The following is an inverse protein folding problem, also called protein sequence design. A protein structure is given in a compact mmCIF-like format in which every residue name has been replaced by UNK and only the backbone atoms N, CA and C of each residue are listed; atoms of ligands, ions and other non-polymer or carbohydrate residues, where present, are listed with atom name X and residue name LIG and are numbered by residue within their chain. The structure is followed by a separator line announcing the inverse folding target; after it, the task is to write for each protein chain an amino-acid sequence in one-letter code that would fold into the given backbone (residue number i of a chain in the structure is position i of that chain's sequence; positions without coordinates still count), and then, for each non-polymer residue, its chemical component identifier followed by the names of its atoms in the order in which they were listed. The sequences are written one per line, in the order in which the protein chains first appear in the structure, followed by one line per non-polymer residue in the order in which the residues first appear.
data_IF_109409025745
#
_entry.id   IF_109409025745
#
_cell.length_a   1.000
_cell.length_b   1.000
_cell.length_c   1.000
_cell.angle_alpha   90.00
_cell.angle_beta   90.00
_cell.angle_gamma   90.00
#
_symmetry.space_group_name_H-M   'P 1'
#
loop_
_entity.id
_entity.type
_entity.pdbx_description
1 polymer ?
#
# COMPACT_ATOMS: atom_id res chain seq x y z
N UNK A 1 -13.24 -2.64 -3.95
CA UNK A 1 -13.71 -3.72 -4.56
C UNK A 1 -12.83 -3.85 -5.66
N UNK A 2 -14.31 -3.01 -6.93
CA UNK A 2 -13.94 -2.92 -8.68
C UNK A 2 -12.76 -2.47 -9.13
N UNK A 3 -12.55 -1.02 -7.94
CA UNK A 3 -11.02 0.12 -8.42
C UNK A 3 -9.83 -1.29 -8.43
N UNK A 4 -9.51 -2.08 -7.50
CA UNK A 4 -8.51 -2.95 -7.46
C UNK A 4 -8.25 -3.88 -7.99
N UNK A 5 -9.40 -4.78 -8.85
CA UNK A 5 -9.59 -5.63 -9.66
C UNK A 5 -9.03 -4.86 -11.31
N UNK A 6 -9.77 -4.17 -11.41
CA UNK A 6 -9.39 -3.26 -12.29
C UNK A 6 -7.91 -2.85 -12.61
N UNK A 7 -6.92 -2.33 -11.83
CA UNK A 7 -5.82 -1.92 -11.03
C UNK A 7 -5.05 -3.23 -11.36
N UNK A 8 -5.03 -4.39 -10.54
CA UNK A 8 -4.59 -5.55 -10.40
C UNK A 8 -4.20 -6.08 -12.05
N UNK A 9 -5.35 -6.07 -12.78
CA UNK A 9 -5.04 -6.27 -14.58
C UNK A 9 -4.27 -5.58 -15.10
N UNK A 10 -3.82 -4.54 -14.52
CA UNK A 10 -2.55 -3.82 -15.07
C UNK A 10 -1.05 -3.41 -14.16
N UNK A 11 -1.53 -3.70 -13.27
CA UNK A 11 -0.68 -3.13 -12.75
C UNK A 11 1.08 -4.55 -12.85
N UNK A 12 2.32 -3.28 -12.78
CA UNK A 12 3.43 -4.05 -13.31
C UNK A 12 3.56 -4.23 -14.71
N UNK A 13 3.07 -3.84 -15.78
CA UNK A 13 2.80 -3.56 -16.95
C UNK A 13 2.65 -2.08 -17.71
N UNK A 14 3.60 -2.40 -18.90
CA UNK A 14 3.64 -0.85 -19.67
C UNK A 14 1.61 -0.20 -19.45
N UNK A 15 0.92 -0.48 -19.26
CA UNK A 15 -0.15 -0.05 -18.96
C UNK A 15 -0.18 0.94 -17.48
N UNK A 16 0.10 0.56 -16.86
CA UNK A 16 0.65 1.14 -15.44
C UNK A 16 1.36 2.23 -15.10
N UNK A 17 1.49 3.14 -15.01
CA UNK A 17 1.68 4.74 -15.55
C UNK A 17 1.83 5.43 -14.33
N UNK A 18 2.53 6.23 -14.06
CA UNK A 18 2.62 7.26 -12.92
C UNK A 18 1.48 7.86 -13.19
N UNK A 19 0.60 8.59 -11.77
CA UNK A 19 -0.43 8.83 -11.74
C UNK A 19 -0.70 10.77 -12.23
N UNK A 20 0.68 11.07 -12.43
CA UNK A 20 0.55 12.40 -12.85
C UNK A 20 0.69 12.78 -13.72
N UNK A 21 0.54 11.49 -15.40
CA UNK A 21 0.98 11.67 -16.60
C UNK A 21 -0.61 11.89 -16.61
N UNK A 22 -0.47 13.07 -17.60
CA UNK A 22 -1.35 13.56 -18.70
C UNK A 22 -2.52 12.28 -19.00
N UNK A 23 -3.87 12.42 -18.80
CA UNK A 23 -4.79 11.36 -19.17
C UNK A 23 -4.75 11.92 -20.95
N UNK A 24 -4.68 12.68 -21.47
CA UNK A 24 -4.30 12.80 -22.92
C UNK A 24 -3.34 11.62 -23.83
N UNK A 25 -2.49 11.12 -22.43
CA UNK A 25 -1.40 10.25 -22.74
C UNK A 25 -2.28 8.78 -22.48
N UNK A 26 -3.02 8.56 -21.77
CA UNK A 26 -3.70 7.37 -21.48
C UNK A 26 -4.56 6.45 -22.73
N UNK A 27 -3.86 5.22 -23.25
CA UNK A 27 -5.07 4.48 -23.82
C UNK A 27 -6.28 4.05 -22.66
N UNK A 28 -8.23 4.06 -23.39
CA UNK A 28 -8.94 3.96 -22.83
C UNK A 28 -8.85 2.93 -21.67
N UNK A 29 -8.23 1.71 -21.59
CA UNK A 29 -8.19 1.18 -20.59
C UNK A 29 -7.27 1.36 -19.52
N UNK A 30 -6.17 2.21 -19.39
CA UNK A 30 -4.65 2.56 -18.70
C UNK A 30 -5.56 3.67 -18.17
N UNK A 31 -6.49 4.69 -18.61
CA UNK A 31 -7.49 5.30 -18.23
C UNK A 31 -8.51 4.87 -17.20
N UNK A 32 -9.04 4.12 -17.47
CA UNK A 32 -9.74 3.49 -16.07
C UNK A 32 -9.23 3.27 -14.98
N UNK A 33 -8.24 2.05 -15.18
CA UNK A 33 -7.46 1.61 -14.19
C UNK A 33 -6.28 2.49 -13.54
N UNK A 34 -5.58 3.51 -14.06
CA UNK A 34 -4.58 4.53 -13.38
C UNK A 34 -5.78 5.44 -12.85
N UNK A 35 -6.31 6.06 -13.41
CA UNK A 35 -7.46 7.29 -12.58
C UNK A 35 -8.26 7.64 -11.54
N UNK A 36 -9.03 5.89 -11.71
CA UNK A 36 -10.00 5.44 -10.80
C UNK A 36 -9.31 4.05 -10.07
N UNK A 37 -8.55 3.29 -10.49
CA UNK A 37 -8.25 2.41 -9.75
C UNK A 37 -7.23 2.37 -9.06
N UNK A 38 -6.21 3.04 -9.13
CA UNK A 38 -5.01 3.36 -8.86
C UNK A 38 -5.43 4.26 -8.06
N UNK A 39 -5.67 5.65 -8.50
CA UNK A 39 -6.32 6.88 -7.54
C UNK A 39 -6.45 6.15 -6.97
N UNK A 40 -7.82 5.75 -6.88
CA UNK A 40 -8.77 5.17 -5.30
C UNK A 40 -8.11 4.42 -4.45
N UNK A 41 -7.22 3.92 -5.19
CA UNK A 41 -6.69 2.12 -4.07
C UNK A 41 -5.75 3.48 -3.32
N UNK A 42 -4.78 4.64 -3.86
CA UNK A 42 -4.02 5.59 -3.59
C UNK A 42 -4.20 6.18 -2.36
N UNK A 43 -5.63 6.57 -2.32
CA UNK A 43 -6.81 7.49 -1.04
C UNK A 43 -7.12 6.62 -0.16
N UNK A 44 -7.28 4.99 -0.58
CA UNK A 44 -7.53 4.68 0.31
C UNK A 44 -6.19 3.90 1.33
N UNK A 45 -4.99 4.05 0.78
CA UNK A 45 -4.31 3.55 1.39
C UNK A 45 -3.19 5.01 2.31
N UNK A 46 -3.64 6.07 1.69
CA UNK A 46 -3.46 7.51 2.27
C UNK A 46 -4.32 7.50 3.49
N UNK A 47 -5.42 6.98 3.63
CA UNK A 47 -6.73 6.90 4.88
C UNK A 47 -6.03 6.15 5.91
N UNK A 48 -5.67 5.30 5.77
CA UNK A 48 -5.07 4.04 6.83
C UNK A 48 -3.82 4.23 7.33
N UNK A 49 -2.78 4.96 6.54
CA UNK A 49 -1.82 5.85 6.49
C UNK A 49 -2.04 6.96 8.02
N UNK A 50 -2.88 7.51 8.04
CA UNK A 50 -3.27 8.75 8.28
C UNK A 50 -4.38 8.91 9.21
N UNK A 51 -4.82 7.60 9.08
CA UNK A 51 -5.97 7.53 10.08
C UNK A 51 -7.06 8.07 9.53
N UNK A 52 -8.49 7.90 10.45
CA UNK A 52 -9.73 8.46 9.87
C UNK A 52 -9.92 10.15 10.25
N UNK A 53 -9.44 10.66 11.30
CA UNK A 53 -9.88 11.80 11.79
C UNK A 53 -8.70 12.73 10.85
N UNK A 54 -7.56 12.61 11.05
CA UNK A 54 -6.06 12.90 10.73
C UNK A 54 -6.81 13.65 8.88
N UNK A 55 -6.80 12.29 8.00
CA UNK A 55 -7.33 11.94 6.83
C UNK A 55 -8.16 12.93 6.45
N UNK A 56 -9.50 12.72 7.12
CA UNK A 56 -10.73 13.52 6.96
C UNK A 56 -10.49 15.25 6.98
N UNK A 57 -9.96 15.53 8.20
CA UNK A 57 -9.14 16.89 8.37
C UNK A 57 -8.57 17.52 7.45
N UNK A 58 -7.44 16.80 6.60
CA UNK A 58 -6.18 17.35 5.83
C UNK A 58 -7.30 17.32 4.33
N UNK A 59 -8.39 16.51 4.09
CA UNK A 59 -9.14 16.47 3.21
C UNK A 59 -10.16 17.83 3.13
N UNK A 60 -10.62 18.21 4.27
CA UNK A 60 -11.30 19.23 4.41
C UNK A 60 -10.77 20.39 4.28
N UNK A 61 -9.33 20.84 4.55
CA UNK A 61 -8.56 21.95 4.69
C UNK A 61 -8.21 21.95 2.93
N UNK A 62 -8.06 20.66 2.33
CA UNK A 62 -7.66 20.96 0.80
C UNK A 62 -8.98 21.43 0.21
N UNK A 63 -10.25 20.90 0.63
CA UNK A 63 -11.54 21.57 0.09
C UNK A 63 -11.98 23.21 0.19
N UNK A 64 -11.54 23.21 1.56
CA UNK A 64 -11.85 24.54 1.85
C UNK A 64 -11.00 25.86 1.32
N UNK A 65 -9.86 25.05 1.41
CA UNK A 65 -8.64 26.00 0.33
C UNK A 65 -8.99 26.47 -1.29
N UNK A 66 -8.96 25.17 -1.67
CA UNK A 66 -9.01 25.47 -3.31
C UNK A 66 -10.61 25.47 -3.52
N UNK A 67 -11.60 25.18 -3.08
CA UNK A 67 -13.03 25.00 -3.89
C UNK A 67 -13.02 26.24 -4.48
N UNK A 68 -14.24 26.56 -5.87
CA UNK A 68 -13.87 27.54 -6.99
C UNK A 68 -12.91 28.00 -7.46
N UNK A 69 -11.68 26.98 -7.49
CA UNK A 69 -10.10 27.55 -7.95
C UNK A 69 -10.11 26.53 -8.68
N UNK A 70 -8.94 26.86 -9.19
CA UNK A 70 -8.10 25.29 -10.18
C UNK A 70 -6.61 24.95 -9.94
N UNK A 71 -6.87 24.12 -8.90
CA UNK A 71 -5.98 23.77 -7.99
C UNK A 71 -4.81 22.83 -8.97
N UNK A 72 -3.95 22.72 -9.19
CA UNK A 72 -3.19 21.67 -9.59
C UNK A 72 -2.77 20.58 -8.78
N UNK A 73 -1.91 19.32 -9.25
CA UNK A 73 -1.65 18.33 -8.61
C UNK A 73 -0.47 18.07 -7.22
N UNK A 74 -0.19 19.37 -7.30
CA UNK A 74 0.74 19.61 -6.43
C UNK A 74 0.58 20.31 -5.20
N UNK A 75 -0.93 21.65 -5.03
CA UNK A 75 -1.83 21.62 -4.31
C UNK A 75 -2.09 20.96 -3.49
N UNK A 76 -2.29 19.89 -4.06
CA UNK A 76 -3.55 19.20 -3.35
C UNK A 76 -2.00 18.06 -2.44
N UNK A 77 -0.85 17.80 -2.62
CA UNK A 77 0.07 16.95 -2.18
C UNK A 77 0.57 18.44 -0.77
N UNK A 78 0.83 19.37 -1.43
CA UNK A 78 1.40 20.24 -0.43
C UNK A 78 0.09 20.38 0.87
N UNK A 79 -1.21 20.76 0.41
CA UNK A 79 -2.15 20.86 0.95
C UNK A 79 -2.42 19.75 2.57
N UNK A 80 -2.05 18.41 1.83
CA UNK A 80 -2.23 17.76 2.78
C UNK A 80 -0.95 17.34 3.82
N UNK A 81 0.20 17.82 3.21
CA UNK A 81 1.41 17.61 3.94
C UNK A 81 0.87 18.43 4.83
N UNK A 82 0.85 19.89 4.79
CA UNK A 82 0.52 20.66 5.97
C UNK A 82 -0.76 20.54 6.96
N UNK A 83 -1.94 20.15 6.16
CA UNK A 83 -3.02 19.60 6.84
C UNK A 83 -2.82 18.55 8.29
N UNK A 84 -2.01 17.88 7.96
CA UNK A 84 -1.61 16.40 7.99
C UNK A 84 -0.36 16.87 9.19
N UNK A 85 0.66 17.86 9.06
CA UNK A 85 1.82 17.79 9.96
C UNK A 85 2.64 16.65 9.03
N UNK A 86 2.58 16.55 8.23
CA UNK A 86 3.57 14.93 7.59
C UNK A 86 4.27 15.48 6.60
N UNK A 87 5.60 14.81 6.45
CA UNK A 87 6.17 14.83 4.88
C UNK A 87 6.01 13.64 4.48
N UNK A 88 5.18 13.99 3.60
CA UNK A 88 4.58 12.77 2.77
C UNK A 88 5.28 12.52 1.30
N UNK A 89 6.01 13.55 1.12
CA UNK A 89 6.92 13.34 0.22
C UNK A 89 6.96 11.60 -0.64
N UNK A 90 7.81 11.13 0.49
CA UNK A 90 7.87 9.61 -0.17
C UNK A 90 7.11 9.07 -0.52
N UNK A 91 5.53 9.51 -0.19
CA UNK A 91 4.29 8.69 -0.46
C UNK A 91 3.91 9.30 -1.91
N UNK A 92 4.02 10.63 -2.05
CA UNK A 92 3.46 10.83 -3.35
C UNK A 92 4.56 10.68 -4.34
N UNK A 93 5.80 10.75 -3.95
CA UNK A 93 7.11 9.95 -5.45
C UNK A 93 6.29 8.52 -5.98
N UNK A 94 6.03 7.88 -5.08
CA UNK A 94 5.82 6.18 -5.22
C UNK A 94 4.83 6.30 -5.94
N UNK A 95 3.81 6.53 -5.46
CA UNK A 95 2.56 6.79 -5.91
C UNK A 95 2.14 7.46 -7.02
N UNK A 96 2.43 8.21 -7.15
CA UNK A 96 2.41 9.29 -8.42
C UNK A 96 3.61 9.93 -9.69
N UNK A 97 4.90 9.29 -9.15
CA UNK A 97 5.87 9.84 -10.29
C UNK A 97 6.43 8.46 -10.29
N UNK A 98 6.94 7.46 -9.92
CA UNK A 98 7.69 6.51 -9.97
C UNK A 98 6.70 5.29 -10.28
N UNK A 99 7.54 4.66 -11.35
CA UNK A 99 6.98 3.14 -12.02
C UNK A 99 7.06 2.01 -10.94
N UNK A 100 6.23 1.81 -10.00
CA UNK A 100 6.23 1.12 -9.06
C UNK A 100 4.75 0.43 -9.23
N UNK A 101 4.55 -0.42 -8.40
CA UNK A 101 3.31 -1.64 -8.83
C UNK A 101 2.95 -2.39 -7.44
N UNK A 102 2.07 -2.65 -7.24
CA UNK A 102 1.39 -3.09 -5.78
C UNK A 102 2.33 -5.04 -5.76
N UNK A 103 3.04 -5.26 -5.43
CA UNK A 103 4.03 -6.46 -5.14
C UNK A 103 4.54 -6.71 -3.83
N UNK A 104 3.84 -7.41 -3.02
CA UNK A 104 4.01 -7.87 -1.44
C UNK A 104 4.80 -8.84 -1.10
N UNK A 105 5.04 -9.83 -0.30
CA UNK A 105 5.60 -11.42 -0.63
C UNK A 105 6.42 -11.48 0.70
N UNK A 106 6.24 -12.70 0.96
CA UNK A 106 6.36 -13.10 2.51
C UNK A 106 8.04 -14.26 2.10
N UNK A 107 8.72 -13.28 2.13
CA UNK A 107 10.42 -13.55 1.28
C UNK A 107 10.58 -14.60 2.40
N UNK A 108 10.60 -14.12 3.80
CA UNK A 108 11.23 -15.10 4.58
C UNK A 108 10.44 -15.41 6.05
N UNK A 109 10.75 -16.84 6.11
CA UNK A 109 9.62 -17.46 7.53
C UNK A 109 10.64 -18.07 8.73
N UNK A 110 11.22 -18.16 9.64
CA UNK A 110 12.16 -18.56 10.18
C UNK A 110 12.54 -18.78 11.77
N UNK A 111 12.71 -19.59 12.08
CA UNK A 111 12.98 -19.94 14.18
C UNK A 111 14.04 -18.62 14.21
N UNK A 112 13.29 -17.65 15.65
CA UNK A 112 14.10 -16.82 15.77
C UNK A 112 14.32 -16.58 17.21
N UNK A 113 15.32 -16.85 18.22
CA UNK A 113 15.36 -17.03 19.64
C UNK A 113 14.11 -18.21 20.24
N UNK A 114 13.65 -17.58 21.01
CA UNK A 114 12.23 -18.35 21.40
C UNK A 114 11.02 -18.20 20.17
N UNK A 115 10.94 -18.09 19.18
CA UNK A 115 10.06 -17.55 18.70
C UNK A 115 10.22 -17.39 16.77
N UNK A 116 9.28 -16.47 16.11
CA UNK A 116 9.45 -16.58 14.46
C UNK A 116 9.85 -15.64 14.34
N UNK A 117 10.89 -15.40 13.25
CA UNK A 117 10.78 -13.59 12.40
C UNK A 117 10.22 -14.47 11.23
N UNK A 118 9.36 -13.39 10.68
CA UNK A 118 8.88 -13.01 9.21
C UNK A 118 9.53 -12.47 8.31
N UNK A 119 9.96 -12.16 7.18
CA UNK A 119 10.72 -10.98 6.75
C UNK A 119 9.50 -10.66 5.24
N UNK A 120 8.63 -9.50 5.31
CA UNK A 120 8.32 -9.42 4.25
C UNK A 120 8.38 -8.15 3.49
N UNK A 121 8.96 -8.37 2.12
CA UNK A 121 9.43 -7.95 0.77
C UNK A 121 8.63 -6.92 0.10
N UNK A 122 8.87 -6.14 -0.09
CA UNK A 122 7.72 -5.26 -1.19
C UNK A 122 8.68 -4.77 -2.37
N UNK A 123 8.43 -5.94 -3.09
CA UNK A 123 8.65 -6.23 -4.57
C UNK A 123 8.60 -5.03 -5.78
N UNK A 124 7.52 -4.74 -5.55
CA UNK A 124 6.87 -3.58 -6.70
C UNK A 124 6.95 -2.16 -6.33
N UNK A 125 7.64 -1.72 -4.86
CA UNK A 125 7.80 -0.54 -4.49
C UNK A 125 7.23 0.07 -4.10
N UNK A 126 5.57 -0.16 -4.74
CA UNK A 126 4.59 0.34 -4.31
C UNK A 126 4.32 0.61 -2.71
N UNK A 127 3.95 1.81 -1.79
CA UNK A 127 3.82 1.74 -0.50
C UNK A 127 2.36 0.82 -0.11
N UNK A 128 2.35 -0.34 0.30
CA UNK A 128 1.19 -0.48 0.52
C UNK A 128 1.19 -0.76 1.99
N UNK A 129 -0.47 -1.00 2.80
CA UNK A 129 -0.48 -1.41 4.08
C UNK A 129 0.24 -2.86 4.60
N UNK A 130 0.96 -3.68 5.47
CA UNK A 130 0.93 -4.74 5.57
C UNK A 130 -0.19 -5.60 6.18
N UNK A 131 -0.43 -6.24 6.02
CA UNK A 131 -1.72 -7.34 7.09
C UNK A 131 -1.39 -8.58 6.41
N UNK A 132 -1.13 -9.11 7.72
CA UNK A 132 -0.37 -10.78 8.36
C UNK A 132 -2.04 -11.32 9.06
N UNK A 133 -2.30 -12.43 8.42
CA UNK A 133 -2.83 -13.32 9.39
C UNK A 133 -2.22 -14.76 9.77
N UNK A 134 -2.04 -14.95 10.22
CA UNK A 134 -1.27 -16.02 11.44
C UNK A 134 -1.52 -16.87 12.33
N UNK A 135 -1.96 -18.05 11.71
CA UNK A 135 -2.77 -19.44 12.01
C UNK A 135 -1.47 -20.11 13.10
N UNK A 136 -1.81 -20.25 14.19
CA UNK A 136 -0.91 -21.40 15.25
C UNK A 136 -1.73 -21.75 16.22
N UNK A 137 -1.56 -22.84 16.46
CA UNK A 137 -2.44 -23.88 17.44
C UNK A 137 -3.63 -23.54 16.95
N UNK A 138 -4.16 -23.74 16.20
CA UNK A 138 -5.58 -23.56 15.62
C UNK A 138 -6.35 -22.13 16.25
N UNK A 139 -5.33 -20.89 15.91
CA UNK A 139 -5.74 -19.59 16.65
C UNK A 139 -5.56 -18.54 15.54
N UNK A 140 -5.90 -17.83 14.93
CA UNK A 140 -5.64 -17.16 14.11
C UNK A 140 -5.57 -15.34 14.89
N UNK A 141 -4.51 -14.53 14.53
CA UNK A 141 -4.25 -13.42 14.74
C UNK A 141 -3.36 -12.54 13.96
N UNK A 142 -4.28 -11.41 13.67
CA UNK A 142 -4.17 -10.39 12.86
C UNK A 142 -2.75 -9.63 12.82
N UNK A 143 -1.69 -9.30 11.87
CA UNK A 143 -1.05 -7.94 12.54
C UNK A 143 -0.91 -7.06 11.32
N UNK A 144 -1.26 -5.78 11.50
CA UNK A 144 -1.13 -4.77 10.65
C UNK A 144 0.27 -3.71 11.06
N UNK A 145 0.43 -3.17 9.96
CA UNK A 145 1.20 -1.95 9.60
C UNK A 145 0.89 -1.11 8.29
N UNK A 146 0.94 -0.18 8.89
CA UNK A 146 0.50 1.01 7.68
C UNK A 146 1.48 1.24 6.94
N UNK A 147 1.43 1.87 5.50
CA UNK A 147 2.35 1.97 4.44
C UNK A 147 3.82 2.86 5.22
N UNK A 148 3.82 3.75 6.36
CA UNK A 148 5.06 4.03 6.63
C UNK A 148 6.02 3.04 7.15
N UNK A 149 6.15 2.13 7.11
CA UNK A 149 7.01 1.25 7.20
C UNK A 149 7.88 0.61 5.98
N UNK A 150 7.78 1.60 4.63
CA UNK A 150 8.54 1.70 3.87
C UNK A 150 9.00 3.09 3.66
N UNK A 151 8.60 4.05 4.67
CA UNK A 151 9.09 5.97 4.25
C UNK A 151 11.02 5.58 4.10
N UNK A 152 11.42 4.75 5.16
CA UNK A 152 12.38 4.49 4.94
C UNK A 152 13.50 4.95 3.49
N UNK A 153 12.52 3.99 2.32
CA UNK A 153 13.31 3.74 1.61
C UNK A 153 13.38 2.19 0.96
N UNK A 154 13.92 0.91 2.44
CA UNK A 154 13.78 -0.15 2.80
C UNK A 154 12.99 -0.99 1.94
N UNK A 155 13.44 -2.24 1.11
CA UNK A 155 12.12 -2.94 0.48
C UNK A 155 11.51 -3.89 1.55
N UNK A 156 12.90 -4.29 3.02
CA UNK A 156 12.14 -5.50 3.83
C UNK A 156 11.80 -4.95 4.90
N UNK A 157 10.83 -5.45 5.53
CA UNK A 157 10.24 -5.62 6.81
C UNK A 157 10.43 -6.59 7.64
N UNK A 158 10.52 -6.66 8.78
CA UNK A 158 10.49 -7.84 9.28
C UNK A 158 9.63 -7.54 11.32
N UNK A 159 8.81 -8.71 11.10
CA UNK A 159 8.22 -8.77 12.22
C UNK A 159 8.72 -10.30 13.44
N UNK A 160 8.92 -10.02 14.63
CA UNK A 160 9.67 -10.93 15.63
C UNK A 160 8.54 -11.28 16.38
N UNK A 161 8.10 -12.28 16.44
CA UNK A 161 6.91 -12.63 17.32
C UNK A 161 7.46 -13.39 18.22
N UNK A 162 6.63 -13.55 18.97
CA UNK A 162 6.81 -14.52 20.48
C UNK A 162 5.83 -15.27 20.41
N UNK A 163 5.77 -16.12 19.52
CA UNK A 163 4.80 -17.32 18.66
C UNK A 163 6.18 -18.48 18.57
N UNK A 164 6.06 -19.80 18.81
CA UNK A 164 6.86 -21.22 18.29
C UNK A 164 6.85 -21.03 16.88
N UNK A 165 7.96 -21.09 16.34
CA UNK A 165 7.99 -21.61 14.97
C UNK A 165 6.93 -23.37 14.10
N UNK A 166 7.27 -23.73 15.32
CA UNK A 166 6.73 -25.22 15.16
C UNK A 166 5.03 -24.99 15.05
N UNK A 167 4.91 -24.00 15.64
CA UNK A 167 3.30 -23.56 16.56
C UNK A 167 2.75 -23.08 15.09
N UNK A 168 3.32 -22.38 14.05
CA UNK A 168 2.86 -21.81 12.81
C UNK A 168 2.19 -23.12 11.87
N UNK A 169 0.83 -22.96 11.05
CA UNK A 169 0.30 -23.89 10.54
C UNK A 169 0.03 -23.40 9.41
N UNK A 170 0.13 -21.68 9.03
CA UNK A 170 -0.20 -20.82 8.17
C UNK A 170 -0.07 -19.26 8.32
N UNK A 171 0.92 -18.50 7.51
CA UNK A 171 0.45 -17.75 7.11
C UNK A 171 -0.35 -16.53 6.04
N UNK A 172 -1.04 -15.86 6.03
CA UNK A 172 -1.52 -15.04 4.91
C UNK A 172 -1.09 -13.61 4.89
N UNK A 173 -0.58 -13.26 3.86
CA UNK A 173 -0.46 -11.72 3.43
C UNK A 173 -1.36 -11.12 2.63
N UNK A 174 -1.60 -10.12 2.95
CA UNK A 174 -3.07 -9.43 1.76
C UNK A 174 -3.70 -9.26 2.37
N UNK A 175 -4.89 -8.21 2.36
CA UNK A 175 -6.01 -8.53 2.37
C UNK A 175 -6.97 -7.89 0.90
N UNK A 176 -8.25 -8.21 1.03
CA UNK A 176 -9.30 -7.82 -0.07
C UNK A 176 -9.64 -6.31 -0.65
N UNK A 177 -8.65 -5.29 0.33
CA UNK A 177 -8.82 -4.09 -0.11
C UNK A 177 -6.91 -3.83 -1.08
N UNK A 178 -6.03 -4.69 -0.23
CA UNK A 178 -4.68 -4.16 -0.68
C UNK A 178 -4.38 -4.85 -2.19
N UNK A 179 -4.25 -4.01 -3.47
CA UNK A 179 -3.75 -4.87 -4.52
C UNK A 179 -2.70 -5.99 -4.39
N UNK A 180 -2.47 -6.80 -5.24
CA UNK A 180 -0.99 -7.33 -5.68
C UNK A 180 -0.66 -7.86 -6.29
N UNK A 181 0.20 -8.01 -7.08
CA UNK A 181 0.47 -8.57 -8.76
C UNK A 181 0.65 -10.02 -8.68
N UNK A 182 1.58 -10.55 -7.56
CA UNK A 182 1.84 -11.98 -7.39
C UNK A 182 1.58 -12.71 -6.35
N UNK A 183 0.18 -12.88 -6.43
CA UNK A 183 -0.52 -13.99 -5.05
C UNK A 183 0.29 -15.11 -4.65
N UNK A 184 1.07 -15.37 -5.44
CA UNK A 184 1.50 -17.09 -5.23
C UNK A 184 2.46 -17.17 -4.28
N UNK A 185 2.98 -15.78 -3.81
CA UNK A 185 4.38 -15.93 -2.67
C UNK A 185 3.83 -15.23 -1.68
N UNK A 186 2.19 -14.76 -1.49
CA UNK A 186 1.21 -14.47 -0.56
C UNK A 186 0.98 -15.16 0.81
N UNK A 187 1.47 -16.89 0.83
CA UNK A 187 0.95 -17.48 1.62
C UNK A 187 2.00 -18.47 2.29
N UNK A 188 2.41 -18.58 3.62
CA UNK A 188 3.65 -19.58 3.46
C UNK A 188 2.69 -20.77 4.89
N UNK A 189 3.06 -21.86 4.69
CA UNK A 189 2.81 -22.82 5.16
C UNK A 189 3.93 -23.73 5.25
N UNK A 190 4.21 -24.80 6.70
CA UNK A 190 5.45 -25.63 6.78
C UNK A 190 5.37 -27.12 5.26
#
# INVERSE_FOLDING_TARGET
IFSKVRYEKISGTDKDIPLITNTKLYSDNAYYANSYGKGGISYYVLQNLLGDDLFFKSLHYYIDTWHGKHPGPYDFFYSINHASGKNLNWFWKKWFFDWTYPDLSINKVEKYRNGTKITIENKGGLPLPVFLEITASGKTTMLRSTAAVWETGKNLMVYNLNLPFDSISKIQLGNEFTPDKFKGDNTWAP
#
